data_IF_890078182935
#
_entry.id   IF_890078182935
#
_cell.length_a   1.000
_cell.length_b   1.000
_cell.length_c   1.000
_cell.angle_alpha   90.00
_cell.angle_beta   90.00
_cell.angle_gamma   90.00
#
_symmetry.space_group_name_H-M   'P 1'
#
loop_
_entity.id
_entity.type
_entity.pdbx_description
1 polymer ?
#
# COMPACT_ATOMS: atom_id res chain seq x y z
N UNK A 1 -3.31 2.60 -9.68
CA UNK A 1 -3.41 1.25 -7.99
C UNK A 1 -2.99 0.37 -8.60
N UNK A 2 -2.29 -0.08 -8.04
CA UNK A 2 -1.83 -2.06 -7.71
C UNK A 2 -2.87 -2.64 -6.88
N UNK A 3 -3.90 -3.55 -7.90
CA UNK A 3 -4.15 -4.76 -6.49
C UNK A 3 -3.27 -6.04 -6.68
N UNK A 4 -3.03 -6.77 -5.31
CA UNK A 4 -2.19 -7.71 -5.22
C UNK A 4 -3.59 -8.85 -4.76
N UNK A 5 -3.75 -9.61 -5.47
CA UNK A 5 -4.04 -11.18 -5.06
C UNK A 5 -3.22 -12.21 -4.87
N UNK A 6 -3.42 -12.46 -3.14
CA UNK A 6 -2.37 -13.45 -2.72
C UNK A 6 -2.99 -14.50 -1.27
N UNK A 7 -2.45 -15.76 -2.07
CA UNK A 7 -2.58 -16.36 -0.69
C UNK A 7 -1.31 -16.34 0.45
N UNK A 8 -2.20 -16.10 1.48
CA UNK A 8 -0.90 -15.97 2.45
C UNK A 8 -0.64 -17.20 3.43
N UNK A 9 0.78 -17.53 3.75
CA UNK A 9 1.11 -18.56 4.77
C UNK A 9 0.65 -18.66 6.22
N UNK A 10 0.07 -17.28 7.14
CA UNK A 10 -0.84 -17.37 7.87
C UNK A 10 -2.31 -17.45 7.15
N UNK A 11 -2.89 -18.39 7.64
CA UNK A 11 -4.72 -18.33 7.03
C UNK A 11 -5.72 -17.93 8.29
N UNK A 12 -6.81 -18.02 7.68
CA UNK A 12 -7.82 -17.55 8.84
C UNK A 12 -7.06 -16.03 9.35
N UNK A 13 -7.07 -15.21 8.09
CA UNK A 13 -7.18 -13.74 8.53
C UNK A 13 -8.07 -12.93 8.37
N UNK A 14 -8.66 -11.82 8.75
CA UNK A 14 -9.60 -10.67 8.87
C UNK A 14 -8.92 -9.54 7.55
N UNK A 15 -9.92 -9.03 6.98
CA UNK A 15 -9.65 -7.38 6.34
C UNK A 15 -9.30 -6.31 7.29
N UNK A 16 -9.51 -6.38 8.72
CA UNK A 16 -9.06 -5.68 9.74
C UNK A 16 -7.63 -5.79 10.24
N UNK A 17 -7.33 -7.24 10.25
CA UNK A 17 -5.92 -7.71 10.61
C UNK A 17 -5.06 -7.71 9.50
N UNK A 18 -5.80 -7.57 8.27
CA UNK A 18 -4.02 -7.07 7.34
C UNK A 18 -4.13 -5.74 7.21
N UNK A 19 -5.46 -4.89 7.41
CA UNK A 19 -5.22 -3.28 7.14
C UNK A 19 -4.20 -3.16 8.44
N UNK A 20 -4.34 -3.30 9.81
CA UNK A 20 -3.92 -3.11 11.30
C UNK A 20 -2.60 -3.46 10.85
N UNK A 21 -2.14 -4.78 10.26
CA UNK A 21 -0.49 -5.08 9.79
C UNK A 21 -0.30 -3.99 8.41
N UNK A 22 -0.76 -4.07 7.99
CA UNK A 22 0.20 -2.67 7.02
C UNK A 22 0.11 -1.34 7.47
N UNK A 23 -1.22 -0.93 7.85
CA UNK A 23 -1.04 0.45 8.47
C UNK A 23 0.43 0.91 9.51
N UNK A 24 1.05 0.05 10.65
CA UNK A 24 1.84 -0.20 11.48
C UNK A 24 2.87 0.22 10.54
N UNK A 25 3.31 0.00 9.22
CA UNK A 25 4.66 -0.27 8.26
C UNK A 25 4.21 1.33 7.45
N UNK A 26 3.57 2.15 7.17
CA UNK A 26 2.64 3.43 6.69
C UNK A 26 2.86 4.44 7.86
N UNK A 27 2.98 4.43 8.88
CA UNK A 27 2.95 5.29 10.11
C UNK A 27 4.27 5.77 10.17
N UNK A 28 4.86 7.14 9.86
CA UNK A 28 5.77 7.66 10.04
C UNK A 28 6.51 7.18 8.61
N UNK A 29 6.61 6.39 7.75
CA UNK A 29 6.92 6.16 6.54
C UNK A 29 6.82 7.07 5.46
N UNK A 30 7.75 8.02 5.10
CA UNK A 30 7.98 8.75 3.91
C UNK A 30 7.52 8.33 2.44
N UNK A 31 7.78 6.82 1.92
CA UNK A 31 7.46 6.21 1.13
C UNK A 31 6.35 5.27 0.73
N UNK A 32 5.68 4.89 1.78
CA UNK A 32 4.26 4.21 1.98
C UNK A 32 3.85 4.56 2.85
N UNK A 33 2.36 5.12 2.31
CA UNK A 33 1.73 6.19 2.71
C UNK A 33 0.27 5.49 3.07
N UNK A 34 -0.63 5.98 3.90
CA UNK A 34 -2.22 4.87 4.31
C UNK A 34 -2.66 6.48 3.88
N UNK A 35 -4.33 5.94 3.45
CA UNK A 35 -5.54 6.76 3.23
C UNK A 35 -6.86 5.95 3.38
N UNK A 36 -7.34 5.93 4.08
CA UNK A 36 -9.06 5.61 4.46
C UNK A 36 -9.92 6.39 4.33
N UNK A 37 -10.01 7.62 3.34
CA UNK A 37 -10.85 8.60 2.97
C UNK A 37 -11.31 8.55 1.85
N UNK A 38 -11.64 6.76 0.98
CA UNK A 38 -12.00 6.67 0.00
C UNK A 38 -12.27 7.95 -1.38
N UNK A 39 -10.48 7.73 -1.26
CA UNK A 39 -10.24 8.66 -2.61
C UNK A 39 -9.93 8.20 -3.86
N UNK A 40 -10.05 8.36 -4.27
CA UNK A 40 -9.78 8.20 -6.39
C UNK A 40 -8.65 8.67 -6.73
N UNK A 41 -8.23 8.16 -8.17
CA UNK A 41 -6.89 8.29 -8.94
C UNK A 41 -6.30 9.77 -9.18
N UNK A 42 -7.65 10.97 -9.07
CA UNK A 42 -6.64 12.27 -9.23
C UNK A 42 -6.63 12.48 -7.71
N UNK A 43 -6.74 12.38 -6.80
CA UNK A 43 -6.61 12.84 -5.39
C UNK A 43 -5.15 12.34 -5.47
N UNK A 44 -4.38 11.14 -5.75
CA UNK A 44 -3.01 10.78 -5.12
C UNK A 44 -1.94 12.18 -6.45
N UNK A 45 -2.25 12.86 -7.31
CA UNK A 45 -1.38 13.33 -8.26
C UNK A 45 -0.88 14.38 -7.42
N UNK A 46 0.22 14.57 -7.45
CA UNK A 46 1.12 15.52 -6.92
C UNK A 46 1.58 14.57 -5.47
N UNK A 47 1.37 13.65 -4.93
CA UNK A 47 1.72 13.21 -3.24
C UNK A 47 3.16 12.44 -4.08
N UNK A 48 3.49 12.40 -2.48
CA UNK A 48 5.14 11.97 -2.49
C UNK A 48 5.92 10.80 -1.92
N UNK A 49 4.20 10.19 -1.54
CA UNK A 49 4.75 8.63 -1.31
C UNK A 49 5.03 8.30 -3.15
N UNK A 50 5.88 6.97 -2.90
CA UNK A 50 6.09 5.91 -3.90
C UNK A 50 4.56 4.96 -4.21
N UNK A 51 3.88 4.61 -2.91
CA UNK A 51 3.02 3.73 -2.55
C UNK A 51 2.16 4.42 -1.37
N UNK A 52 0.21 4.36 -1.60
CA UNK A 52 -0.62 4.84 -0.84
C UNK A 52 -1.32 3.44 -0.43
N UNK A 53 -1.24 2.87 0.78
CA UNK A 53 -2.30 1.95 1.07
C UNK A 53 -3.59 2.39 1.42
N UNK A 54 -4.21 1.67 0.27
CA UNK A 54 -5.71 1.80 0.60
C UNK A 54 -6.98 0.43 1.56
N UNK A 55 -7.28 0.96 2.32
CA UNK A 55 -7.47 0.10 3.43
C UNK A 55 -9.38 -0.43 3.20
N UNK A 56 -9.66 0.31 2.29
CA UNK A 56 -11.41 0.53 2.39
C UNK A 56 -11.70 -0.63 0.65
N UNK A 57 -10.41 -0.88 0.32
CA UNK A 57 -10.76 -2.20 -0.61
C UNK A 57 -9.97 -3.35 -0.48
N UNK A 58 -9.50 -3.40 0.69
CA UNK A 58 -9.22 -4.55 1.20
C UNK A 58 -10.04 -5.49 0.90
N UNK A 59 -10.10 -7.07 0.63
CA UNK A 59 -11.06 -7.62 0.49
C UNK A 59 -10.27 -9.28 0.98
N UNK A 60 -11.04 -9.65 2.02
CA UNK A 60 -10.88 -11.67 2.55
C UNK A 60 -11.83 -12.41 2.38
N UNK A 61 -11.69 -13.34 0.73
CA UNK A 61 -12.20 -14.65 0.92
C UNK A 61 -11.75 -15.71 1.18
N UNK A 62 -12.63 -16.48 2.01
CA UNK A 62 -12.34 -17.99 2.84
C UNK A 62 -13.17 -18.90 1.58
N UNK A 63 -12.87 -20.19 1.47
CA UNK A 63 -13.70 -21.29 0.99
C UNK A 63 -12.88 -22.47 1.62
N UNK A 64 -13.72 -23.05 2.73
CA UNK A 64 -13.09 -24.19 3.64
C UNK A 64 -12.15 -23.91 4.05
N UNK A 65 -10.34 -24.43 3.62
CA UNK A 65 -9.26 -24.30 3.99
C UNK A 65 -8.47 -23.18 3.04
N UNK A 66 -9.08 -22.64 2.03
CA UNK A 66 -8.62 -21.99 0.92
C UNK A 66 -8.81 -20.22 1.71
N UNK A 67 -7.90 -19.61 1.46
CA UNK A 67 -7.79 -18.34 1.55
C UNK A 67 -7.43 -17.15 0.35
N UNK A 68 -8.08 -16.53 -0.33
CA UNK A 68 -7.16 -14.95 -0.90
C UNK A 68 -7.87 -13.88 -0.10
N UNK A 69 -6.35 -13.24 -0.19
CA UNK A 69 -6.40 -11.81 0.68
C UNK A 69 -6.13 -11.13 -0.79
N UNK A 70 -6.93 -10.03 -1.04
CA UNK A 70 -7.15 -8.57 -2.02
C UNK A 70 -6.08 -7.40 -1.07
N UNK A 71 -5.33 -6.83 -2.02
CA UNK A 71 -5.17 -5.39 -1.11
C UNK A 71 -4.77 -4.08 -2.28
N UNK A 72 -4.84 -3.16 -2.16
CA UNK A 72 -4.66 -2.42 -3.23
C UNK A 72 -4.05 -1.55 -2.33
N UNK A 73 -3.23 -0.99 -3.16
CA UNK A 73 -2.52 0.66 -2.97
C UNK A 73 -2.13 1.73 -4.29
N UNK A 74 -2.71 2.86 -4.11
CA UNK A 74 -2.62 4.31 -4.97
C UNK A 74 -1.05 4.85 -5.19
N UNK A 75 -0.86 5.19 -6.39
CA UNK A 75 0.36 6.21 -6.18
C UNK A 75 0.15 7.11 -7.43
N UNK A 76 1.42 8.15 -7.16
CA UNK A 76 0.90 8.79 -8.57
C UNK A 76 2.38 7.75 -9.34
N UNK A 77 2.26 7.53 -10.55
CA UNK A 77 3.28 6.93 -11.47
C UNK A 77 4.21 8.25 -11.76
N UNK A 78 4.19 9.31 -11.68
CA UNK A 78 5.33 10.31 -12.12
C UNK A 78 6.18 10.92 -10.73
N UNK A 79 5.05 11.72 -10.25
CA UNK A 79 5.79 12.31 -9.19
C UNK A 79 5.91 11.11 -7.37
N UNK A 80 5.21 10.77 -7.68
CA UNK A 80 5.57 9.53 -6.18
C UNK A 80 6.97 8.81 -6.77
N UNK A 81 6.84 7.94 -8.05
CA UNK A 81 7.81 7.47 -8.66
C UNK A 81 9.28 8.38 -8.51
N UNK A 82 9.33 9.84 -9.29
CA UNK A 82 9.99 10.84 -9.17
C UNK A 82 10.81 10.92 -7.65
N UNK A 83 9.81 10.89 -6.50
CA UNK A 83 10.58 11.46 -5.12
C UNK A 83 10.98 9.77 -4.68
N UNK A 84 10.67 8.84 -4.78
CA UNK A 84 11.93 7.50 -4.59
C UNK A 84 12.96 7.41 -5.49
N UNK A 85 12.67 8.36 -6.71
CA UNK A 85 14.28 8.02 -7.23
C UNK A 85 15.22 8.98 -6.01
N UNK A 86 14.65 10.57 -5.93
CA UNK A 86 15.71 11.19 -5.42
C UNK A 86 15.45 11.03 -3.94
N UNK A 87 14.82 10.29 -3.35
CA UNK A 87 15.03 9.63 -2.08
C UNK A 87 16.44 8.52 -1.97
N UNK A 88 16.34 8.17 -3.11
CA UNK A 88 17.25 7.51 -3.25
C UNK A 88 18.78 8.01 -3.89
N UNK A 89 18.59 8.82 -4.70
CA UNK A 89 19.48 9.97 -5.19
C UNK A 89 20.47 10.28 -3.93
N UNK A 90 19.90 10.96 -3.41
CA UNK A 90 19.96 11.08 -1.59
C UNK A 90 20.90 10.55 -0.82
N UNK A 91 20.26 8.73 -1.23
CA UNK A 91 21.02 7.85 0.19
C UNK A 91 22.75 7.98 -0.68
N UNK A 92 22.53 7.65 -1.86
CA UNK A 92 23.86 7.82 -2.55
C UNK A 92 25.00 8.76 -2.23
N UNK A 93 24.23 9.95 -1.90
CA UNK A 93 25.64 11.12 -1.49
C UNK A 93 25.76 10.60 0.06
N UNK A 94 25.41 9.47 0.80
CA UNK A 94 25.61 9.15 2.10
C UNK A 94 26.49 7.88 2.02
N UNK A 95 26.73 7.46 1.27
CA UNK A 95 27.51 6.06 0.70
C UNK A 95 29.19 6.28 0.85
#
# INVERSE_FOLDING_TARGET
MTELVAILKKGNVTADEVNAAIKKHTEGNESFGYNDDEIVSSDVIGTTYGSIFDPTQTEVVTAGDKQLVKTVAWYDNEYGFTCQMIRTLLKFATL
#
